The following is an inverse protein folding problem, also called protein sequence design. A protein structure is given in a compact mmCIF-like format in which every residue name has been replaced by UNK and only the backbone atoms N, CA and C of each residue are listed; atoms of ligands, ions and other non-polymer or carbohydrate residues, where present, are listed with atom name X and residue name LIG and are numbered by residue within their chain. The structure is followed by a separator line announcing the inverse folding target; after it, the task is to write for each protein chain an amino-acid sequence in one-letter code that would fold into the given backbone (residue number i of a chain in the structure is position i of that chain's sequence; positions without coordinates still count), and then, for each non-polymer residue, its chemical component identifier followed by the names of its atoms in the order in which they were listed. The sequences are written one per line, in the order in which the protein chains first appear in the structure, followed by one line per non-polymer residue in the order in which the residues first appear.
data_IF_148626223367
#
_entry.id   IF_148626223367
#
_cell.length_a   1.000
_cell.length_b   1.000
_cell.length_c   1.000
_cell.angle_alpha   90.00
_cell.angle_beta   90.00
_cell.angle_gamma   90.00
#
_symmetry.space_group_name_H-M   'P 1'
#
loop_
_entity.id
_entity.type
_entity.pdbx_description
1 polymer ?
#
# COMPACT_ATOMS: atom_id res chain seq x y z
N UNK A 1 16.51 -61.91 4.67
CA UNK A 1 17.13 -60.57 4.19
C UNK A 1 18.23 -60.30 4.43
N UNK A 2 19.15 -60.22 2.80
CA UNK A 2 20.70 -59.97 2.96
C UNK A 2 20.90 -58.63 3.46
N UNK A 3 22.43 -58.40 3.95
CA UNK A 3 22.75 -57.14 4.59
C UNK A 3 22.62 -55.92 3.41
N UNK A 4 22.88 -56.56 2.49
CA UNK A 4 22.95 -55.72 1.00
C UNK A 4 21.47 -55.06 1.18
N UNK A 5 20.66 -55.36 1.57
CA UNK A 5 19.06 -54.68 1.28
C UNK A 5 18.69 -54.08 1.98
N UNK A 6 18.68 -54.43 3.69
CA UNK A 6 18.87 -53.62 4.56
C UNK A 6 19.01 -52.44 4.62
N UNK A 7 20.86 -52.32 3.80
CA UNK A 7 21.43 -50.92 3.93
C UNK A 7 20.70 -50.11 2.52
N UNK A 8 20.49 -50.91 1.34
CA UNK A 8 19.96 -50.21 0.62
C UNK A 8 18.31 -49.47 1.01
N UNK A 9 17.41 -49.96 1.68
CA UNK A 9 16.35 -49.76 2.30
C UNK A 9 16.03 -48.31 3.31
N UNK A 10 17.64 -48.72 4.47
CA UNK A 10 17.81 -47.36 5.07
C UNK A 10 18.27 -46.02 4.11
N UNK A 11 19.47 -46.37 3.31
CA UNK A 11 19.59 -45.29 2.68
C UNK A 11 18.81 -44.70 1.48
N UNK A 12 17.79 -45.69 1.23
CA UNK A 12 16.72 -44.98 0.32
C UNK A 12 15.56 -44.49 0.88
N UNK A 13 15.58 -44.46 2.35
CA UNK A 13 14.81 -43.72 3.21
C UNK A 13 15.16 -42.81 3.56
N UNK A 14 15.99 -42.66 3.79
CA UNK A 14 17.15 -41.11 3.92
C UNK A 14 17.06 -40.38 2.74
N UNK A 15 17.86 -40.96 1.90
CA UNK A 15 17.39 -39.97 0.36
C UNK A 15 16.17 -39.40 0.16
N UNK A 16 15.15 -40.24 0.64
CA UNK A 16 13.60 -39.82 0.29
C UNK A 16 13.21 -39.11 1.48
N UNK A 17 13.55 -38.72 2.83
CA UNK A 17 13.80 -37.72 3.33
C UNK A 17 14.52 -36.60 3.13
N UNK A 18 15.41 -36.71 2.58
CA UNK A 18 16.03 -35.35 2.18
C UNK A 18 15.79 -34.66 0.87
N UNK A 19 15.05 -35.06 0.15
CA UNK A 19 14.08 -35.04 -0.93
C UNK A 19 12.73 -34.38 -0.54
N UNK A 20 11.56 -34.93 0.30
CA UNK A 20 10.92 -34.28 1.13
C UNK A 20 11.54 -33.31 1.82
N UNK A 21 12.20 -32.77 2.45
CA UNK A 21 12.59 -31.87 3.13
C UNK A 21 12.86 -30.63 1.94
N UNK A 22 13.68 -31.09 1.18
CA UNK A 22 14.03 -30.13 0.03
C UNK A 22 13.21 -29.36 -0.40
N UNK A 23 12.01 -30.45 -1.17
CA UNK A 23 10.49 -29.60 -1.89
C UNK A 23 10.13 -29.27 -0.71
N UNK A 24 9.65 -29.27 0.52
CA UNK A 24 8.94 -28.40 1.44
C UNK A 24 9.86 -27.07 1.54
N UNK A 25 10.95 -27.00 2.05
CA UNK A 25 11.59 -25.93 1.58
C UNK A 25 11.65 -25.20 0.77
N UNK A 26 12.09 -25.67 -0.94
CA UNK A 26 11.34 -24.75 -1.92
C UNK A 26 9.87 -24.33 -1.86
N UNK A 27 9.20 -25.11 -1.35
CA UNK A 27 7.67 -24.76 -1.41
C UNK A 27 7.53 -23.42 -0.60
N UNK A 28 7.86 -23.70 0.99
CA UNK A 28 7.96 -22.49 1.72
C UNK A 28 8.47 -21.39 1.41
N UNK A 29 9.36 -21.57 0.73
CA UNK A 29 10.32 -20.16 -0.05
C UNK A 29 9.88 -19.14 -1.18
N UNK A 30 8.74 -20.40 -2.21
CA UNK A 30 8.59 -19.80 -3.08
C UNK A 30 7.05 -18.52 -2.80
N UNK A 31 6.62 -19.66 -1.55
CA UNK A 31 4.85 -18.93 -0.84
C UNK A 31 5.70 -17.81 -0.04
N UNK A 32 6.74 -17.78 0.12
CA UNK A 32 7.41 -16.52 0.88
C UNK A 32 7.69 -15.14 -0.05
N UNK A 33 8.34 -15.74 -1.24
CA UNK A 33 8.64 -15.02 -2.26
C UNK A 33 7.23 -14.25 -3.09
N UNK A 34 6.31 -15.36 -3.44
CA UNK A 34 4.23 -14.63 -3.72
C UNK A 34 3.99 -13.51 -3.01
N UNK A 35 4.26 -14.20 -1.45
CA UNK A 35 3.21 -13.37 -0.76
C UNK A 35 4.46 -11.71 -0.45
N UNK A 36 5.73 -11.78 -0.37
CA UNK A 36 6.32 -10.62 -0.57
C UNK A 36 6.79 -9.88 -1.77
N UNK A 37 6.13 -10.53 -3.10
CA UNK A 37 6.36 -9.52 -3.75
C UNK A 37 4.52 -8.89 -4.14
N UNK A 38 3.69 -9.86 -3.47
CA UNK A 38 2.42 -8.80 -4.00
C UNK A 38 2.20 -7.97 -2.24
N UNK A 39 3.22 -8.17 -1.06
CA UNK A 39 3.26 -6.85 -0.14
C UNK A 39 3.73 -5.82 -0.64
N UNK A 40 5.05 -6.03 -1.22
CA UNK A 40 5.91 -4.73 -1.50
C UNK A 40 5.34 -4.03 -3.23
N UNK A 41 4.49 -5.00 -4.18
CA UNK A 41 3.93 -4.09 -5.00
C UNK A 41 2.60 -4.41 -4.84
N UNK A 42 1.69 -4.30 -3.90
CA UNK A 42 0.61 -3.80 -3.57
C UNK A 42 0.26 -2.72 -2.48
N UNK A 43 0.31 -3.28 -1.27
CA UNK A 43 -0.13 -2.05 0.02
C UNK A 43 0.72 -0.79 -0.18
N UNK A 44 2.02 -1.39 -0.65
CA UNK A 44 2.71 -0.12 -0.47
C UNK A 44 2.26 0.91 -1.23
N UNK A 45 2.48 0.67 -2.86
CA UNK A 45 2.23 1.29 -3.77
C UNK A 45 1.08 2.00 -4.01
N UNK A 46 0.01 1.79 -3.13
CA UNK A 46 -1.08 2.45 -3.06
C UNK A 46 -1.46 3.71 -1.90
N UNK A 47 -0.37 3.13 -0.58
CA UNK A 47 -0.59 4.33 -0.13
C UNK A 47 0.34 5.86 -0.30
N UNK A 48 1.26 5.03 -0.70
CA UNK A 48 2.18 6.17 -1.29
C UNK A 48 1.62 7.05 -2.52
N UNK A 49 0.93 6.60 -3.45
CA UNK A 49 -0.16 7.14 -4.36
C UNK A 49 -0.77 8.13 -3.34
N UNK A 50 -1.63 7.70 -2.56
CA UNK A 50 -2.80 8.60 -1.53
C UNK A 50 -1.63 9.92 -0.60
N UNK A 51 -0.35 9.90 -0.22
CA UNK A 51 0.18 10.37 0.54
C UNK A 51 0.81 11.37 -0.50
N UNK A 52 1.03 11.21 -1.88
CA UNK A 52 1.55 12.33 -2.64
C UNK A 52 0.18 12.97 -2.96
N UNK A 53 -0.73 12.32 -3.32
CA UNK A 53 -2.18 13.48 -3.01
C UNK A 53 -2.18 14.35 -2.36
N UNK A 54 -2.13 13.76 -1.27
CA UNK A 54 -2.25 14.84 0.10
C UNK A 54 -0.85 15.67 0.39
N UNK A 55 0.15 15.28 -0.58
CA UNK A 55 1.10 16.43 -0.58
C UNK A 55 1.08 17.35 -1.33
N UNK A 56 0.30 17.14 -2.86
CA UNK A 56 0.48 17.81 -3.75
C UNK A 56 -0.49 19.12 -3.30
N UNK A 57 -1.87 18.07 -2.13
CA UNK A 57 -3.33 19.11 -2.06
C UNK A 57 -2.43 20.38 -1.14
N UNK A 58 -1.69 19.66 0.04
CA UNK A 58 -1.26 20.88 0.44
C UNK A 58 -0.32 21.91 0.07
N UNK A 59 0.51 21.65 -1.08
CA UNK A 59 1.33 22.05 -1.44
C UNK A 59 0.45 23.24 -2.41
N UNK A 60 -0.57 22.69 -2.93
CA UNK A 60 -1.75 23.58 -3.76
C UNK A 60 -2.67 24.35 -3.00
N UNK A 61 -2.33 24.20 -1.27
CA UNK A 61 -3.08 25.19 -0.31
C UNK A 61 -1.99 26.23 0.36
N UNK A 62 -0.93 25.67 0.37
CA UNK A 62 0.37 26.51 0.59
C UNK A 62 0.49 27.79 -0.58
N UNK A 63 0.49 27.48 -1.55
CA UNK A 63 0.85 28.19 -2.84
C UNK A 63 -0.12 29.00 -2.57
N UNK A 64 -1.37 28.39 -2.89
CA UNK A 64 -2.57 29.91 -2.71
C UNK A 64 -2.62 30.70 -1.71
N UNK A 65 -2.29 30.09 -0.49
CA UNK A 65 -2.09 31.17 0.36
C UNK A 65 -1.24 32.25 0.31
N UNK A 66 -0.16 31.80 -0.13
CA UNK A 66 0.84 32.61 -0.33
C UNK A 66 0.93 33.67 -1.14
N UNK A 67 -0.03 33.12 -2.14
CA UNK A 67 -0.74 34.38 -3.38
C UNK A 67 -1.19 35.34 -3.17
N UNK A 68 -2.15 34.99 -1.82
CA UNK A 68 -2.80 35.89 -1.33
C UNK A 68 -1.90 37.07 -0.44
N UNK A 69 -1.00 36.60 0.24
CA UNK A 69 -0.16 37.08 0.93
C UNK A 69 0.80 38.18 0.88
N UNK A 70 1.51 37.66 -0.84
CA UNK A 70 2.21 38.20 -1.47
C UNK A 70 1.98 39.50 -2.12
N UNK A 71 2.76 40.63 -2.00
CA UNK A 71 2.56 42.22 -2.56
C UNK A 71 3.10 41.81 -3.73
N UNK A 72 4.38 40.96 -4.18
CA UNK A 72 5.52 41.27 -5.13
C UNK A 72 5.39 40.30 -6.08
N UNK A 73 5.31 41.18 -7.63
CA UNK A 73 4.49 40.21 -9.05
C UNK A 73 5.59 39.65 -9.19
N UNK A 74 6.75 39.40 -9.01
CA UNK A 74 7.87 37.92 -9.11
C UNK A 74 7.29 36.91 -8.53
N UNK A 75 7.20 36.59 -6.61
CA UNK A 75 6.45 35.72 -6.27
C UNK A 75 5.40 35.30 -6.43
N UNK A 76 4.49 36.84 -6.86
CA UNK A 76 3.05 36.29 -7.04
C UNK A 76 2.98 35.24 -8.03
N UNK A 77 4.16 35.71 -9.38
CA UNK A 77 3.99 34.73 -10.53
C UNK A 77 4.11 33.44 -10.54
N UNK A 78 5.16 33.35 -8.94
CA UNK A 78 5.90 31.93 -9.46
C UNK A 78 4.94 31.13 -7.83
N UNK A 79 4.37 31.81 -7.31
CA UNK A 79 3.33 31.15 -6.76
C UNK A 79 2.28 30.33 -7.17
N UNK A 80 2.08 31.35 -8.38
CA UNK A 80 0.82 31.00 -9.30
C UNK A 80 1.33 29.23 -9.75
N UNK A 81 2.64 29.40 -10.50
CA UNK A 81 3.52 28.59 -11.26
C UNK A 81 3.42 26.67 -10.09
N UNK A 82 3.31 27.33 -8.80
CA UNK A 82 3.34 26.41 -7.89
C UNK A 82 2.06 25.70 -7.52
N UNK A 83 0.60 26.42 -8.11
CA UNK A 83 -0.48 26.05 -7.72
C UNK A 83 -0.97 24.98 -9.16
N UNK A 84 -0.27 25.96 -10.25
CA UNK A 84 -1.08 25.33 -11.28
C UNK A 84 -0.06 23.47 -11.36
N UNK A 85 1.30 23.74 -11.46
CA UNK A 85 2.02 22.45 -11.04
C UNK A 85 1.46 21.29 -9.59
N UNK A 86 1.19 21.72 -8.87
CA UNK A 86 0.20 20.92 -7.38
C UNK A 86 -1.20 20.73 -8.43
N UNK A 87 -1.91 21.14 -8.53
CA UNK A 87 -2.92 20.79 -9.17
C UNK A 87 -3.15 19.90 -10.37
N UNK A 88 -2.33 19.70 -11.09
CA UNK A 88 -1.99 18.79 -12.19
C UNK A 88 -1.52 17.54 -11.51
N UNK A 89 -0.15 17.58 -10.21
CA UNK A 89 -0.24 16.36 -9.46
C UNK A 89 -1.58 15.90 -9.23
N UNK A 90 -2.01 16.86 -7.89
CA UNK A 90 -3.45 16.22 -8.08
C UNK A 90 -3.98 15.42 -8.60
N UNK A 91 -4.06 16.10 -9.85
CA UNK A 91 -5.17 14.87 -10.71
C UNK A 91 -4.23 13.57 -11.05
N UNK A 92 -3.38 13.92 -11.78
CA UNK A 92 -2.45 12.61 -11.93
C UNK A 92 -2.27 11.57 -10.62
N UNK A 93 -2.45 11.75 -9.68
CA UNK A 93 -2.03 10.88 -8.47
C UNK A 93 -3.00 10.38 -8.31
N UNK A 94 -4.85 10.96 -8.35
CA UNK A 94 -5.85 10.97 -7.83
C UNK A 94 -6.25 9.86 -9.23
N UNK A 95 -6.05 10.15 -10.72
CA UNK A 95 -6.01 9.01 -11.78
C UNK A 95 -5.51 7.87 -11.67
N UNK A 96 -4.14 7.93 -10.66
CA UNK A 96 -3.39 6.60 -10.49
C UNK A 96 -4.07 5.50 -9.02
N UNK A 97 -4.23 6.75 -8.65
CA UNK A 97 -5.19 5.96 -7.03
C UNK A 97 -6.82 5.28 -7.71
N UNK A 98 -7.16 5.94 -8.76
CA UNK A 98 -8.80 5.12 -9.00
C UNK A 98 -8.30 3.89 -10.18
N UNK A 99 -7.26 4.10 -10.85
CA UNK A 99 -6.98 3.00 -11.97
C UNK A 99 -6.37 2.10 -10.72
N UNK A 100 -5.71 2.31 -9.74
CA UNK A 100 -5.66 1.31 -9.20
C UNK A 100 -6.57 0.44 -7.78
N UNK A 101 -7.24 1.60 -7.68
CA UNK A 101 -8.42 0.40 -6.86
C UNK A 101 -9.31 -0.14 -7.47
N UNK A 102 -9.34 0.09 -8.88
CA UNK A 102 -10.08 -0.66 -10.09
C UNK A 102 -9.24 -2.23 -10.43
N UNK A 103 -8.29 -2.25 -10.17
CA UNK A 103 -7.45 -3.28 -10.68
C UNK A 103 -7.29 -4.14 -8.93
N UNK A 104 -7.01 -3.70 -7.97
CA UNK A 104 -7.23 -4.22 -6.70
C UNK A 104 -8.74 -4.95 -6.53
N UNK A 105 -9.39 -4.83 -7.38
CA UNK A 105 -10.93 -5.41 -7.01
C UNK A 105 -12.02 -5.51 -5.74
N UNK A 106 -11.43 -4.46 -4.88
CA UNK A 106 -11.52 -4.39 -3.60
C UNK A 106 -12.93 -3.10 -3.55
N UNK A 107 -14.32 -3.32 -3.30
CA UNK A 107 -15.30 -2.42 -3.57
C UNK A 107 -15.39 -1.88 -2.52
N UNK A 108 -14.25 -1.89 -1.25
CA UNK A 108 -14.54 -0.77 -0.07
C UNK A 108 -13.53 0.19 -0.44
N UNK A 109 -12.33 -0.42 -1.07
CA UNK A 109 -11.14 0.76 -1.37
C UNK A 109 -11.52 1.38 -2.39
N UNK A 110 -12.57 1.11 -3.44
CA UNK A 110 -12.63 1.70 -4.57
C UNK A 110 -14.29 2.77 -3.88
N UNK A 111 -14.87 2.68 -2.99
CA UNK A 111 -15.86 3.34 -2.71
C UNK A 111 -14.76 4.65 -1.46
N UNK A 112 -13.67 4.39 -1.02
CA UNK A 112 -12.83 5.37 -0.08
C UNK A 112 -12.33 6.16 -1.28
N UNK A 113 -12.00 5.39 -2.17
CA UNK A 113 -11.40 6.72 -3.58
C UNK A 113 -12.01 7.10 -3.97
N UNK A 114 -13.51 6.95 -4.38
CA UNK A 114 -14.62 7.60 -5.08
C UNK A 114 -15.31 9.09 -4.14
N UNK A 115 -14.78 9.09 -2.67
CA UNK A 115 -14.95 9.47 -1.88
C UNK A 115 -14.32 11.04 -1.69
N UNK A 116 -12.91 10.38 -2.12
CA UNK A 116 -11.68 11.10 -2.49
C UNK A 116 -11.70 12.13 -3.49
N UNK A 117 -12.22 11.23 -4.58
CA UNK A 117 -12.46 12.16 -5.62
C UNK A 117 -13.95 13.25 -5.63
N UNK A 118 -14.89 13.10 -5.24
CA UNK A 118 -15.79 13.84 -5.06
C UNK A 118 -15.89 15.12 -4.14
N UNK A 119 -14.97 14.91 -2.98
CA UNK A 119 -14.65 16.16 -2.25
C UNK A 119 -13.51 17.14 -3.13
N UNK A 120 -12.22 16.37 -3.99
CA UNK A 120 -11.80 17.12 -4.95
C UNK A 120 -12.16 18.10 -6.31
N UNK A 121 -13.06 17.34 -6.25
CA UNK A 121 -14.36 17.82 -7.63
C UNK A 121 -14.57 19.06 -6.86
N UNK A 122 -15.14 19.07 -5.65
CA UNK A 122 -15.46 20.50 -5.08
C UNK A 122 -14.39 21.33 -4.68
N UNK A 123 -13.06 20.87 -3.71
CA UNK A 123 -12.09 21.78 -3.31
C UNK A 123 -11.16 22.32 -4.57
N UNK A 124 -10.99 21.67 -5.79
CA UNK A 124 -10.02 22.07 -6.86
C UNK A 124 -10.78 23.47 -8.01
N UNK A 125 -11.66 23.28 -8.03
CA UNK A 125 -12.26 24.59 -8.47
C UNK A 125 -12.01 26.02 -7.56
N UNK A 126 -12.40 25.36 -6.09
CA UNK A 126 -12.50 26.51 -5.30
C UNK A 126 -10.97 27.63 -4.96
N UNK A 127 -10.31 26.40 -5.14
CA UNK A 127 -8.93 25.96 -5.00
C UNK A 127 -8.57 27.39 -6.17
N UNK A 128 -8.44 26.92 -7.18
CA UNK A 128 -8.61 27.56 -8.25
C UNK A 128 -8.97 29.36 -8.29
N UNK A 129 -10.32 29.40 -7.90
CA UNK A 129 -11.24 30.70 -8.12
C UNK A 129 -10.31 31.38 -7.29
N UNK A 130 -10.11 31.14 -5.94
CA UNK A 130 -9.09 32.12 -5.05
C UNK A 130 -8.02 32.68 -5.71
N UNK A 131 -7.53 31.63 -6.99
CA UNK A 131 -6.28 32.43 -7.23
C UNK A 131 -6.64 33.36 -8.66
N UNK A 132 -7.45 32.97 -9.15
CA UNK A 132 -8.27 34.03 -10.18
C UNK A 132 -8.63 35.03 -9.23
N UNK A 133 -9.16 34.89 -8.45
CA UNK A 133 -9.91 36.58 -7.63
C UNK A 133 -9.09 37.30 -7.00
N UNK A 134 -7.38 36.94 -6.88
CA UNK A 134 -6.20 37.17 -5.93
C UNK A 134 -5.38 37.66 -7.36
N UNK A 135 -5.61 37.26 -8.65
CA UNK A 135 -4.55 37.47 -9.72
C UNK A 135 -5.46 38.96 -9.96
N UNK A 136 -6.34 39.28 -10.23
CA UNK A 136 -7.69 39.56 -10.97
C UNK A 136 -7.70 41.16 -9.39
N UNK A 137 -6.83 41.17 -8.38
CA UNK A 137 -6.49 42.06 -7.38
C UNK A 137 -7.64 42.03 -6.37
N UNK A 138 -8.69 41.32 -6.19
CA UNK A 138 -10.15 41.05 -5.42
C UNK A 138 -9.16 40.34 -4.43
N UNK A 139 -8.24 40.85 -3.40
CA UNK A 139 -7.85 39.43 -2.03
C UNK A 139 -8.95 39.74 -1.01
N UNK A 140 -9.45 40.40 -0.93
CA UNK A 140 -10.80 40.70 -0.04
C UNK A 140 -11.81 39.53 -0.54
N UNK A 141 -12.63 39.24 -1.51
CA UNK A 141 -13.50 38.11 -2.00
C UNK A 141 -12.55 36.49 -2.27
N UNK A 142 -10.94 36.98 -2.18
CA UNK A 142 -9.90 35.58 -2.06
C UNK A 142 -9.97 35.26 -0.79
N UNK A 143 -9.88 35.87 0.27
CA UNK A 143 -9.51 35.90 1.39
C UNK A 143 -11.15 35.14 2.31
N UNK A 144 -12.29 35.93 1.76
CA UNK A 144 -13.16 35.11 2.45
C UNK A 144 -13.50 33.89 2.00
N UNK A 145 -13.28 33.84 0.16
CA UNK A 145 -13.73 32.01 -0.18
C UNK A 145 -12.65 31.27 0.68
N UNK A 146 -11.56 31.31 0.90
CA UNK A 146 -10.47 30.56 1.57
C UNK A 146 -11.14 30.19 2.69
N UNK A 147 -11.14 31.40 3.64
CA UNK A 147 -11.95 30.41 4.68
C UNK A 147 -12.97 30.24 4.92
N UNK A 148 -14.25 30.43 4.02
CA UNK A 148 -15.34 30.33 4.06
C UNK A 148 -15.62 28.36 3.71
N UNK A 149 -15.03 28.47 2.10
CA UNK A 149 -15.55 27.34 1.49
C UNK A 149 -13.97 26.59 1.37
N UNK A 150 -12.86 27.02 1.61
CA UNK A 150 -11.16 26.45 1.08
C UNK A 150 -11.17 25.54 2.01
N UNK A 151 -10.51 25.76 3.02
CA UNK A 151 -11.08 25.33 4.71
C UNK A 151 -11.65 24.37 5.05
N UNK A 152 -12.84 24.25 4.88
CA UNK A 152 -13.53 23.20 4.97
C UNK A 152 -13.76 22.01 3.76
N UNK A 153 -13.45 22.23 2.94
CA UNK A 153 -12.83 21.21 1.85
C UNK A 153 -11.98 20.73 1.91
N UNK A 154 -11.04 21.52 2.01
CA UNK A 154 -9.67 20.58 2.66
C UNK A 154 -9.74 19.74 3.82
N UNK A 155 -10.04 20.11 4.94
CA UNK A 155 -10.30 19.39 6.14
C UNK A 155 -11.25 17.87 5.68
N UNK A 156 -12.06 18.16 4.42
CA UNK A 156 -12.89 17.06 3.94
C UNK A 156 -12.07 15.63 3.05
N UNK A 157 -11.41 16.93 2.59
CA UNK A 157 -10.08 15.49 1.86
C UNK A 157 -9.51 15.63 2.78
N UNK A 158 -8.63 15.79 3.49
CA UNK A 158 -7.90 15.24 4.48
C UNK A 158 -8.36 14.08 5.12
N UNK A 159 -9.58 14.19 5.39
CA UNK A 159 -10.46 13.19 6.42
C UNK A 159 -10.48 12.11 5.77
N UNK A 160 -11.23 12.12 4.27
CA UNK A 160 -11.29 11.31 3.57
C UNK A 160 -10.32 10.40 2.94
N UNK A 161 -8.56 10.86 2.45
CA UNK A 161 -7.45 10.21 1.99
C UNK A 161 -7.02 9.57 3.37
N UNK A 162 -7.21 10.10 4.95
CA UNK A 162 -7.10 9.48 5.79
C UNK A 162 -7.92 8.24 6.31
N UNK A 163 -8.51 8.42 5.91
CA UNK A 163 -9.71 7.21 6.20
C UNK A 163 -9.41 5.91 4.93
N UNK A 164 -8.94 5.92 3.51
CA UNK A 164 -8.24 5.43 2.32
C UNK A 164 -7.05 5.08 3.08
N UNK A 165 -5.55 5.68 4.18
CA UNK A 165 -4.43 5.09 4.37
C UNK A 165 -4.84 4.39 5.67
N UNK A 166 -6.13 4.29 6.50
CA UNK A 166 -6.30 3.62 7.59
C UNK A 166 -6.73 2.56 7.14
N UNK A 167 -7.44 2.16 6.18
CA UNK A 167 -8.26 0.80 5.20
C UNK A 167 -7.05 0.06 5.30
N UNK A 168 -5.95 0.79 3.88
CA UNK A 168 -4.37 0.36 3.67
C UNK A 168 -3.65 -0.42 4.75
N UNK A 169 -3.71 0.66 5.92
CA UNK A 169 -3.11 -0.05 7.04
C UNK A 169 -3.21 -1.33 7.40
N UNK A 170 -4.93 -1.13 7.72
CA UNK A 170 -6.05 -2.42 8.42
C UNK A 170 -5.56 -3.97 7.44
N UNK A 171 -5.67 -3.95 6.30
CA UNK A 171 -5.15 -4.76 4.74
C UNK A 171 -4.03 -5.28 5.16
N UNK A 172 -3.06 -4.53 5.40
CA UNK A 172 -1.33 -5.01 5.55
C UNK A 172 -1.25 -5.78 6.72
N UNK A 173 -1.27 -5.42 7.89
CA UNK A 173 -1.56 -5.95 9.07
C UNK A 173 -2.40 -7.59 9.37
N UNK A 174 -3.68 -7.66 8.53
CA UNK A 174 -4.62 -9.30 8.36
C UNK A 174 -3.31 -9.75 7.63
N UNK A 175 -3.12 -9.25 6.43
CA UNK A 175 -2.15 -9.95 5.30
C UNK A 175 -0.37 -10.62 5.84
N UNK A 176 -0.34 -9.54 7.08
CA UNK A 176 0.87 -10.16 7.91
C UNK A 176 0.62 -11.39 8.89
N UNK A 177 -0.70 -11.17 9.45
CA UNK A 177 -1.20 -12.16 10.32
C UNK A 177 -1.28 -13.71 9.71
N UNK A 178 -1.86 -13.01 8.71
CA UNK A 178 -2.48 -14.42 7.95
C UNK A 178 -0.87 -15.26 7.36
N UNK A 179 0.07 -14.04 7.16
CA UNK A 179 1.56 -14.84 6.58
C UNK A 179 2.07 -15.66 7.91
N UNK A 180 1.83 -15.31 8.86
CA UNK A 180 2.23 -15.93 10.06
C UNK A 180 1.91 -16.89 10.29
N UNK A 181 0.29 -17.05 10.29
CA UNK A 181 -0.21 -18.64 10.65
C UNK A 181 -0.27 -19.49 9.66
N UNK A 182 0.19 -18.68 8.42
CA UNK A 182 0.50 -20.15 7.38
C UNK A 182 2.03 -20.53 7.58
N UNK A 183 2.75 -19.59 7.84
CA UNK A 183 4.31 -20.14 8.77
C UNK A 183 4.42 -20.99 9.33
N UNK A 184 3.51 -20.55 10.60
CA UNK A 184 3.80 -21.40 11.31
C UNK A 184 2.66 -22.85 11.47
N UNK A 185 1.87 -22.71 10.38
CA UNK A 185 1.10 -24.47 9.76
C UNK A 185 2.30 -24.93 9.49
N UNK A 186 3.60 -24.27 8.47
CA UNK A 186 4.15 -24.96 7.33
C UNK A 186 5.31 -25.21 8.44
N UNK A 187 5.51 -24.34 9.21
CA UNK A 187 6.75 -25.07 10.40
C UNK A 187 6.50 -26.36 11.48
N UNK A 188 4.98 -26.34 12.43
CA UNK A 188 4.34 -27.50 12.56
C UNK A 188 4.75 -28.82 11.66
N UNK A 189 3.90 -28.36 9.81
CA UNK A 189 4.24 -30.35 9.59
C UNK A 189 5.41 -30.44 9.13
N UNK A 190 6.28 -29.40 9.32
CA UNK A 190 7.70 -29.95 8.58
C UNK A 190 8.39 -30.41 10.36
N UNK A 191 8.03 -30.55 11.45
CA UNK A 191 8.11 -30.87 12.79
C UNK A 191 7.38 -32.53 12.59
N UNK A 192 6.49 -32.29 12.37
CA UNK A 192 5.85 -33.77 12.58
C UNK A 192 6.33 -34.99 11.69
N UNK A 193 6.84 -34.02 10.21
CA UNK A 193 7.29 -35.01 9.29
C UNK A 193 8.82 -35.84 9.55
N UNK A 194 9.64 -34.66 10.39
CA UNK A 194 10.51 -35.28 11.20
C UNK A 194 10.70 -35.79 12.02
N UNK A 195 9.67 -35.61 12.86
CA UNK A 195 9.56 -36.83 13.86
C UNK A 195 9.17 -37.75 13.82
N UNK A 196 8.21 -38.37 12.29
CA UNK A 196 7.56 -39.62 11.81
C UNK A 196 9.20 -40.35 10.74
N UNK A 197 9.83 -39.20 10.26
CA UNK A 197 11.20 -39.92 9.94
C UNK A 197 12.11 -40.14 10.77
N UNK A 198 12.66 -39.40 12.47
CA UNK A 198 13.30 -40.22 13.36
C UNK A 198 12.60 -41.53 13.72
N UNK A 199 10.84 -41.72 14.06
CA UNK A 199 10.59 -42.93 14.37
C UNK A 199 10.52 -43.63 13.11
N UNK A 200 10.58 -43.65 11.62
CA UNK A 200 11.01 -44.87 11.30
C UNK A 200 12.12 -44.78 11.16
N UNK A 201 13.24 -44.12 11.37
CA UNK A 201 14.59 -44.33 11.37
C UNK A 201 14.98 -45.57 12.92
N UNK A 202 14.51 -45.02 13.78
CA UNK A 202 14.28 -45.79 14.65
C UNK A 202 14.09 -47.60 15.18
N UNK A 203 13.02 -47.16 14.33
CA UNK A 203 11.78 -48.50 14.35
C UNK A 203 12.91 -49.48 13.47
N UNK A 204 13.64 -49.25 12.28
CA UNK A 204 14.40 -49.42 11.35
C UNK A 204 15.36 -50.32 12.24
N UNK A 205 16.15 -49.25 12.54
CA UNK A 205 16.95 -49.58 13.49
C UNK A 205 17.33 -50.82 14.81
N UNK A 206 15.97 -50.61 15.27
CA UNK A 206 15.29 -51.67 15.93
C UNK A 206 15.65 -53.07 15.39
N UNK A 207 14.87 -53.17 14.03
CA UNK A 207 14.27 -54.25 13.39
C UNK A 207 15.65 -54.73 12.55
N UNK A 208 16.32 -54.32 12.76
CA UNK A 208 18.31 -54.65 12.02
C UNK A 208 18.89 -55.52 12.94
#
# INVERSE_FOLDING_TARGET
MTTRQRLSLAFGALALLVLLSSVLGLHAISSSDRNFARYVEGPVGHMDLANDLMDATNARAIAARNLIIDADPGRVAMEKQKVEAAHAAVQTHLAALQARARDAADPQMQSLVDAIAAVEAKYGPVALDIVGKTLKGDREAATARMNEECKPLLAALLKATKAYLTYGTQQGKVQVTQADQAFAQAQRLLLAALAVAILAAGAMAWLI
#
